data_IF_646464891582
#
_entry.id   IF_646464891582
#
_cell.length_a   1.000
_cell.length_b   1.000
_cell.length_c   1.000
_cell.angle_alpha   90.00
_cell.angle_beta   90.00
_cell.angle_gamma   90.00
#
_symmetry.space_group_name_H-M   'P 1'
#
loop_
_entity.id
_entity.type
_entity.pdbx_description
1 polymer ?
#
# COMPACT_ATOMS: atom_id res chain seq x y z
N UNK A 1 0.62 -28.60 -6.61
CA UNK A 1 2.20 -28.13 -6.76
C UNK A 1 2.44 -29.10 -5.28
N UNK A 2 3.30 -29.83 -5.56
CA UNK A 2 4.13 -30.83 -4.48
C UNK A 2 4.86 -29.91 -3.53
N UNK A 3 5.25 -28.72 -3.65
CA UNK A 3 5.94 -28.15 -2.97
C UNK A 3 6.39 -26.40 -3.38
N UNK A 4 6.96 -25.61 -2.50
CA UNK A 4 7.08 -23.99 -2.92
C UNK A 4 8.55 -24.17 -3.44
N UNK A 5 8.94 -22.95 -4.25
CA UNK A 5 10.01 -22.14 -4.48
C UNK A 5 11.12 -23.39 -4.97
N UNK A 6 10.21 -24.26 -6.14
CA UNK A 6 10.79 -25.24 -6.82
C UNK A 6 10.74 -26.33 -6.27
N UNK A 7 9.78 -26.89 -5.59
CA UNK A 7 9.81 -28.01 -4.49
C UNK A 7 10.73 -28.43 -3.24
N UNK A 8 11.52 -27.07 -3.20
CA UNK A 8 12.66 -26.90 -1.84
C UNK A 8 12.21 -26.98 -0.23
N UNK A 9 11.15 -26.45 -0.58
CA UNK A 9 9.68 -26.50 0.34
C UNK A 9 8.29 -27.39 0.15
N UNK A 10 8.63 -28.64 0.55
CA UNK A 10 7.96 -29.69 0.46
C UNK A 10 6.34 -29.36 1.34
N UNK A 11 5.07 -29.10 0.67
CA UNK A 11 3.60 -29.03 1.29
C UNK A 11 3.40 -30.23 2.01
N UNK A 12 2.72 -30.49 3.19
CA UNK A 12 2.26 -31.14 3.88
C UNK A 12 0.83 -30.75 3.84
N UNK A 13 0.02 -31.80 2.87
CA UNK A 13 -1.77 -31.61 2.85
C UNK A 13 -2.17 -32.49 3.74
N UNK A 14 -1.52 -33.41 4.33
CA UNK A 14 -2.40 -34.02 5.35
C UNK A 14 -2.46 -33.31 6.79
N UNK A 15 -1.56 -32.16 7.02
CA UNK A 15 -1.47 -31.04 8.20
C UNK A 15 -2.67 -29.71 7.85
N UNK A 16 -2.29 -29.62 6.41
CA UNK A 16 -3.36 -28.51 5.56
C UNK A 16 -4.49 -28.55 6.29
N UNK A 17 -4.92 -29.76 5.77
CA UNK A 17 -6.29 -30.42 6.03
C UNK A 17 -7.12 -30.66 7.06
N UNK A 18 -5.48 -30.95 7.81
CA UNK A 18 -6.15 -31.06 9.73
C UNK A 18 -6.66 -30.07 9.98
N UNK A 19 -5.84 -28.31 9.71
CA UNK A 19 -6.10 -27.33 10.17
C UNK A 19 -7.39 -27.33 9.32
N UNK A 20 -7.77 -26.79 8.56
CA UNK A 20 -8.71 -26.42 8.00
C UNK A 20 -10.06 -27.38 8.62
N UNK A 21 -9.94 -28.79 8.99
CA UNK A 21 -10.91 -28.97 9.34
C UNK A 21 -11.51 -28.65 10.48
N UNK A 22 -10.33 -28.57 11.76
CA UNK A 22 -11.24 -27.48 12.88
C UNK A 22 -11.76 -26.30 12.78
N UNK A 23 -11.78 -25.71 11.18
CA UNK A 23 -12.51 -24.95 11.23
C UNK A 23 -13.65 -25.28 10.82
N UNK A 24 -13.82 -26.41 9.61
CA UNK A 24 -14.95 -26.95 8.96
C UNK A 24 -16.01 -27.79 10.02
N UNK A 25 -15.39 -28.33 10.92
CA UNK A 25 -16.53 -29.18 11.84
C UNK A 25 -16.99 -28.96 13.17
N UNK A 26 -16.76 -26.96 13.70
CA UNK A 26 -17.54 -26.55 14.40
C UNK A 26 -18.73 -25.93 13.54
N UNK A 27 -18.64 -25.64 12.25
CA UNK A 27 -19.70 -25.39 11.20
C UNK A 27 -20.73 -26.19 10.48
N UNK A 28 -20.19 -26.94 10.67
CA UNK A 28 -21.04 -28.90 10.14
C UNK A 28 -20.86 -28.87 8.22
N UNK A 29 -19.80 -28.30 7.90
CA UNK A 29 -19.30 -28.08 6.54
C UNK A 29 -18.20 -29.27 6.23
N UNK A 30 -18.18 -29.02 4.84
CA UNK A 30 -16.47 -30.17 4.40
C UNK A 30 -15.30 -28.90 4.56
N UNK A 31 -14.69 -29.66 4.69
CA UNK A 31 -12.75 -29.25 4.63
C UNK A 31 -12.70 -28.30 3.24
N UNK A 32 -13.36 -28.86 2.49
CA UNK A 32 -13.44 -28.10 1.02
C UNK A 32 -14.28 -26.86 0.45
N UNK A 33 -15.58 -26.96 1.32
CA UNK A 33 -16.16 -25.56 1.66
C UNK A 33 -15.75 -25.16 2.93
N UNK A 34 -15.13 -24.75 3.37
CA UNK A 34 -14.21 -24.26 4.74
C UNK A 34 -12.95 -23.45 4.26
N UNK A 35 -12.56 -24.21 3.29
CA UNK A 35 -11.09 -23.76 2.03
C UNK A 35 -11.71 -22.38 1.50
N UNK A 36 -13.08 -23.02 0.81
CA UNK A 36 -12.98 -21.76 -0.07
C UNK A 36 -13.80 -20.95 0.13
N UNK A 37 -14.71 -20.64 1.39
CA UNK A 37 -15.02 -20.00 1.93
C UNK A 37 -13.78 -18.70 2.68
N UNK A 38 -12.60 -19.53 3.55
CA UNK A 38 -11.72 -18.52 3.42
C UNK A 38 -11.05 -17.93 2.39
N UNK A 39 -10.90 -18.79 1.30
CA UNK A 39 -10.30 -17.80 0.28
C UNK A 39 -11.74 -16.76 -0.39
N UNK A 40 -13.12 -17.17 -0.39
CA UNK A 40 -13.96 -16.07 -0.61
C UNK A 40 -13.84 -14.69 0.05
N UNK A 41 -13.42 -15.49 1.67
CA UNK A 41 -13.55 -13.83 2.82
C UNK A 41 -12.27 -13.16 2.30
N UNK A 42 -11.13 -13.97 2.38
CA UNK A 42 -9.77 -13.25 1.66
C UNK A 42 -9.79 -12.15 0.59
N UNK A 43 -10.43 -12.57 -0.56
CA UNK A 43 -10.89 -12.05 -1.61
C UNK A 43 -11.67 -10.61 -1.30
N UNK A 44 -13.05 -10.98 -0.59
CA UNK A 44 -13.61 -9.75 -0.84
C UNK A 44 -13.21 -8.31 0.20
N UNK A 45 -12.04 -8.60 1.27
CA UNK A 45 -11.40 -8.01 1.95
C UNK A 45 -10.34 -7.50 1.41
N UNK A 46 -9.93 -8.09 0.14
CA UNK A 46 -8.80 -7.22 -0.88
C UNK A 46 -9.51 -6.24 -1.34
N UNK A 47 -10.90 -7.03 -2.13
CA UNK A 47 -12.03 -6.34 -2.89
C UNK A 47 -12.01 -4.77 -2.44
N UNK A 48 -12.50 -4.83 -0.70
CA UNK A 48 -12.63 -3.52 -0.08
C UNK A 48 -11.75 -2.87 -0.45
N UNK A 49 -10.52 -3.59 0.29
CA UNK A 49 -9.13 -2.81 -0.28
C UNK A 49 -9.03 -1.79 -1.22
N UNK A 50 -9.10 -2.52 -2.27
CA UNK A 50 -9.45 -1.47 -3.35
C UNK A 50 -9.86 -0.56 -3.84
N UNK A 51 -11.32 -1.05 -3.40
CA UNK A 51 -12.60 0.43 -3.58
C UNK A 51 -12.46 1.46 -3.04
N UNK A 52 -11.40 1.15 -1.67
CA UNK A 52 -10.40 2.52 -0.47
C UNK A 52 -10.09 3.17 -1.10
N UNK A 53 -8.64 3.03 -2.14
CA UNK A 53 -8.12 3.52 -3.14
C UNK A 53 -8.46 4.07 -4.22
N UNK A 54 -9.66 3.90 -4.80
CA UNK A 54 -10.34 3.88 -5.75
C UNK A 54 -12.06 4.35 -5.85
N UNK A 55 -12.71 3.63 -5.73
CA UNK A 55 -13.92 4.50 -5.74
C UNK A 55 -13.94 5.44 -4.62
N UNK A 56 -13.69 5.33 -3.54
CA UNK A 56 -14.14 5.63 -2.36
C UNK A 56 -13.11 7.63 -2.63
N UNK A 57 -12.39 6.88 -3.62
CA UNK A 57 -11.66 8.68 -4.07
C UNK A 57 -12.31 9.16 -5.38
N UNK A 58 -13.55 8.81 -5.94
CA UNK A 58 -14.19 9.27 -7.06
C UNK A 58 -13.41 8.21 -8.77
N UNK A 59 -12.80 7.33 -8.60
CA UNK A 59 -11.99 6.11 -10.13
C UNK A 59 -13.38 5.40 -9.98
N UNK A 60 -13.44 5.36 -11.42
CA UNK A 60 -14.16 3.69 -11.12
C UNK A 60 -12.96 2.50 -12.08
N UNK A 61 -13.32 1.54 -10.63
CA UNK A 61 -12.03 0.84 -11.49
C UNK A 61 -12.33 -0.06 -12.42
N UNK A 62 -13.42 -0.21 -13.45
CA UNK A 62 -13.10 -0.81 -14.64
C UNK A 62 -12.65 0.13 -16.05
N UNK A 63 -12.30 1.52 -15.95
CA UNK A 63 -11.52 2.43 -15.83
C UNK A 63 -9.87 1.97 -16.11
N UNK A 64 -9.54 1.01 -15.41
CA UNK A 64 -7.90 0.98 -14.80
C UNK A 64 -7.59 -0.96 -15.14
N UNK A 65 -6.51 -1.04 -15.82
CA UNK A 65 -5.89 -2.32 -15.63
C UNK A 65 -5.19 -3.27 -13.98
N UNK A 66 -5.84 -4.21 -13.76
CA UNK A 66 -5.44 -4.79 -12.59
C UNK A 66 -3.94 -5.54 -12.44
N UNK A 67 -2.71 -4.71 -12.25
CA UNK A 67 -1.43 -5.57 -11.98
C UNK A 67 -1.12 -6.15 -10.90
N UNK A 68 -0.91 -7.57 -11.25
CA UNK A 68 -0.47 -8.10 -10.11
C UNK A 68 1.04 -8.51 -9.87
N UNK A 69 1.44 -8.39 -8.29
CA UNK A 69 2.25 -8.35 -7.70
C UNK A 69 2.60 -8.98 -6.63
N UNK A 70 3.64 -9.85 -6.54
CA UNK A 70 3.95 -10.85 -5.38
C UNK A 70 3.62 -11.86 -5.99
N UNK A 71 3.86 -13.03 -4.99
CA UNK A 71 4.15 -14.32 -5.15
C UNK A 71 2.79 -15.24 -5.25
N UNK A 72 1.91 -14.70 -4.42
CA UNK A 72 0.25 -15.74 -4.23
C UNK A 72 -0.65 -14.56 -5.04
N UNK A 73 0.00 -13.56 -5.65
CA UNK A 73 -1.14 -12.66 -6.09
C UNK A 73 -2.09 -13.28 -7.91
N UNK A 74 -1.20 -14.46 -8.17
CA UNK A 74 -1.74 -15.04 -8.94
C UNK A 74 -3.29 -15.98 -8.85
N UNK A 75 -3.17 -16.33 -7.72
CA UNK A 75 -4.30 -17.05 -7.16
C UNK A 75 -5.62 -16.33 -6.82
N UNK A 76 -5.10 -15.03 -6.77
CA UNK A 76 -6.26 -14.35 -6.32
C UNK A 76 -7.04 -13.48 -7.15
N UNK A 77 -6.30 -12.95 -8.41
CA UNK A 77 -6.19 -11.85 -9.33
C UNK A 77 -7.57 -11.97 -10.11
N UNK A 78 -7.55 -13.17 -10.73
CA UNK A 78 -8.67 -13.58 -11.70
C UNK A 78 -10.53 -12.92 -11.08
N UNK A 79 -10.05 -13.51 -9.68
CA UNK A 79 -11.65 -13.19 -8.65
C UNK A 79 -11.74 -11.80 -8.25
N UNK A 80 -10.48 -11.24 -8.20
CA UNK A 80 -10.42 -9.67 -7.65
C UNK A 80 -11.22 -8.72 -9.13
N UNK A 81 -10.49 -9.09 -10.22
CA UNK A 81 -10.75 -8.72 -11.36
C UNK A 81 -12.54 -8.67 -11.56
N UNK A 82 -12.73 -10.10 -11.74
CA UNK A 82 -13.92 -10.75 -11.98
C UNK A 82 -15.12 -10.06 -11.33
N UNK A 83 -14.50 -9.92 -9.74
CA UNK A 83 -15.65 -9.04 -8.57
C UNK A 83 -15.65 -7.82 -9.20
N UNK A 84 -14.97 -7.10 -9.15
CA UNK A 84 -14.31 -5.77 -9.42
C UNK A 84 -15.13 -5.19 -11.15
N UNK A 85 -15.37 -5.99 -12.04
CA UNK A 85 -15.40 -5.86 -13.42
C UNK A 85 -14.26 -5.20 -14.30
N UNK A 86 -13.16 -5.39 -14.18
CA UNK A 86 -11.74 -5.12 -14.38
C UNK A 86 -11.69 -6.07 -15.53
N UNK A 87 -11.74 -5.99 -16.65
CA UNK A 87 -11.18 -7.09 -17.84
C UNK A 87 -9.84 -7.51 -18.38
N UNK A 88 -8.84 -6.45 -17.93
CA UNK A 88 -7.76 -6.62 -18.01
C UNK A 88 -6.74 -6.47 -17.11
N UNK A 89 -5.71 -7.83 -17.03
CA UNK A 89 -4.69 -8.59 -15.78
C UNK A 89 -3.60 -8.43 -16.66
N UNK A 90 -2.34 -7.54 -16.11
CA UNK A 90 -1.51 -7.91 -15.94
C UNK A 90 -0.58 -8.35 -14.79
N UNK A 91 0.00 -9.90 -15.33
CA UNK A 91 1.08 -10.46 -14.58
C UNK A 91 2.39 -10.62 -15.24
N UNK A 92 3.18 -9.54 -14.63
CA UNK A 92 4.90 -9.30 -15.06
C UNK A 92 5.25 -10.74 -14.90
N UNK A 93 6.12 -11.09 -16.02
CA UNK A 93 7.13 -11.82 -15.66
C UNK A 93 7.89 -12.17 -14.35
N UNK A 94 8.44 -10.73 -14.04
CA UNK A 94 8.84 -10.60 -12.39
C UNK A 94 7.72 -10.49 -11.48
N UNK A 95 6.42 -10.58 -11.37
CA UNK A 95 5.62 -10.59 -10.43
C UNK A 95 5.60 -10.88 -9.22
N UNK A 96 6.78 -11.86 -8.85
CA UNK A 96 6.67 -12.54 -7.55
C UNK A 96 8.05 -11.72 -6.98
N UNK A 97 8.70 -10.68 -8.06
CA UNK A 97 10.03 -9.97 -7.31
C UNK A 97 9.92 -8.41 -7.58
N UNK A 98 8.92 -8.04 -7.99
CA UNK A 98 8.01 -6.79 -8.44
C UNK A 98 8.74 -5.92 -7.39
N UNK A 99 8.88 -6.52 -6.13
CA UNK A 99 8.65 -5.41 -4.95
C UNK A 99 10.00 -5.22 -4.96
N UNK A 100 10.91 -5.91 -4.99
CA UNK A 100 12.51 -5.74 -5.11
C UNK A 100 12.93 -5.04 -6.26
N UNK A 101 12.30 -5.53 -7.55
CA UNK A 101 12.76 -4.96 -8.23
C UNK A 101 12.44 -3.55 -8.18
N UNK A 102 11.47 -2.90 -7.58
CA UNK A 102 10.94 -1.12 -7.54
C UNK A 102 11.81 -0.59 -6.53
N UNK A 103 12.53 -1.63 -5.44
CA UNK A 103 13.40 -0.81 -4.44
C UNK A 103 14.82 -0.40 -5.33
N UNK A 104 15.15 -1.35 -6.21
CA UNK A 104 16.48 -0.75 -6.71
C UNK A 104 16.37 0.08 -8.06
N UNK A 105 14.99 0.29 -8.31
CA UNK A 105 14.76 1.98 -9.68
C UNK A 105 14.32 2.74 -8.64
N UNK A 106 14.31 2.54 -7.56
CA UNK A 106 13.21 3.58 -6.88
C UNK A 106 14.30 4.93 -6.53
N UNK A 107 13.86 6.58 -6.48
CA UNK A 107 14.55 7.09 -5.47
C UNK A 107 14.75 6.93 -4.26
N UNK A 108 15.71 7.50 -3.87
CA UNK A 108 15.87 7.72 -2.16
C UNK A 108 15.34 8.66 -1.79
N UNK A 109 14.20 8.46 -0.43
CA UNK A 109 13.16 9.71 -0.04
C UNK A 109 13.04 9.01 1.22
N UNK A 110 13.22 10.58 2.04
CA UNK A 110 13.28 10.70 3.01
C UNK A 110 11.83 11.75 3.46
N UNK A 111 10.68 10.81 4.23
CA UNK A 111 9.60 11.62 4.49
C UNK A 111 10.07 12.66 6.14
N UNK A 112 10.16 13.76 6.18
CA UNK A 112 10.19 14.13 7.59
C UNK A 112 9.08 14.64 7.88
N UNK A 113 8.21 14.70 9.03
CA UNK A 113 7.04 15.68 9.43
C UNK A 113 7.54 16.20 11.19
N UNK A 114 6.45 17.30 11.29
CA UNK A 114 6.97 18.29 12.44
C UNK A 114 5.10 18.72 12.73
N UNK A 115 5.08 18.72 13.86
CA UNK A 115 3.42 18.44 14.33
C UNK A 115 3.49 20.51 14.31
N UNK A 116 2.82 21.39 14.01
CA UNK A 116 2.23 22.26 13.81
C UNK A 116 0.83 23.04 14.44
N UNK A 117 0.71 22.76 15.58
CA UNK A 117 -0.82 23.37 15.64
C UNK A 117 -1.15 24.43 15.84
N UNK A 118 -0.85 25.37 14.78
CA UNK A 118 -1.46 26.33 14.76
C UNK A 118 -2.42 26.98 14.06
N UNK A 119 -2.87 27.95 13.93
CA UNK A 119 -4.64 28.88 13.15
C UNK A 119 -3.68 30.17 12.11
N UNK A 120 -3.93 29.10 10.92
CA UNK A 120 -3.15 29.96 9.59
C UNK A 120 -4.02 31.45 9.59
N UNK A 121 -4.37 32.26 10.82
CA UNK A 121 -5.04 33.89 10.92
C UNK A 121 -3.77 34.84 11.15
N UNK A 122 -3.34 34.96 11.09
CA UNK A 122 -1.92 35.25 11.37
C UNK A 122 -0.54 35.61 11.01
N UNK A 123 0.46 36.60 10.95
CA UNK A 123 2.01 36.51 10.24
C UNK A 123 2.62 35.57 10.86
N UNK A 124 2.57 35.29 12.61
CA UNK A 124 2.85 34.72 13.63
C UNK A 124 2.96 33.11 13.23
N UNK A 125 1.70 32.83 13.14
CA UNK A 125 1.55 31.15 12.28
C UNK A 125 2.75 31.10 11.23
N UNK A 126 2.08 31.71 10.70
CA UNK A 126 3.26 31.53 8.73
C UNK A 126 4.52 31.72 9.27
N UNK A 127 5.29 32.37 10.35
CA UNK A 127 6.45 32.49 10.25
C UNK A 127 6.95 30.91 10.91
N UNK A 128 6.30 30.67 12.07
CA UNK A 128 6.38 29.40 12.97
C UNK A 128 6.34 28.23 11.81
N UNK A 129 5.36 27.89 10.46
CA UNK A 129 5.73 27.17 9.89
C UNK A 129 6.57 27.22 9.01
N UNK A 130 7.04 28.25 8.60
CA UNK A 130 8.34 28.58 7.71
C UNK A 130 9.57 28.02 8.37
N UNK A 131 9.61 28.26 9.56
CA UNK A 131 10.82 27.46 10.71
C UNK A 131 10.60 26.41 10.91
N UNK A 132 9.89 25.60 10.67
CA UNK A 132 9.28 24.41 11.26
C UNK A 132 10.18 23.69 9.61
N UNK A 133 9.88 24.47 8.14
CA UNK A 133 10.18 23.54 7.23
C UNK A 133 11.52 23.91 7.36
N UNK A 134 12.12 24.93 7.29
CA UNK A 134 13.66 24.90 7.51
C UNK A 134 14.29 24.10 8.24
N UNK A 135 13.58 23.69 9.40
CA UNK A 135 14.59 23.05 10.60
C UNK A 135 14.62 21.42 10.16
N UNK A 136 13.15 20.85 9.21
CA UNK A 136 12.91 19.34 8.72
C UNK A 136 13.88 18.99 7.48
N UNK A 137 13.74 20.57 6.44
CA UNK A 137 14.60 20.26 5.48
C UNK A 137 16.20 20.23 5.71
N UNK A 138 16.55 21.12 6.93
CA UNK A 138 18.61 21.17 6.82
C UNK A 138 18.62 19.44 7.58
N UNK A 139 17.62 18.85 8.14
CA UNK A 139 17.79 17.60 8.80
C UNK A 139 17.73 16.41 7.64
N UNK A 140 16.45 16.49 6.69
CA UNK A 140 16.58 15.97 5.27
C UNK A 140 17.67 16.00 4.41
N UNK A 141 18.43 17.47 4.23
CA UNK A 141 19.45 17.34 3.43
C UNK A 141 20.72 16.95 4.29
N UNK A 142 21.18 16.71 5.55
CA UNK A 142 21.69 16.75 5.31
C UNK A 142 22.10 15.04 6.07
N UNK A 143 20.74 14.45 6.03
CA UNK A 143 20.93 12.91 5.80
C UNK A 143 21.01 12.29 4.60
N UNK A 144 20.40 13.10 3.03
CA UNK A 144 21.03 12.83 1.70
C UNK A 144 22.48 12.95 1.85
N UNK A 145 22.63 13.86 2.03
CA UNK A 145 24.51 14.32 1.74
C UNK A 145 25.28 13.46 2.84
N UNK A 146 24.63 12.90 3.72
CA UNK A 146 25.59 11.77 4.67
C UNK A 146 25.20 10.20 3.56
N UNK A 147 24.07 10.23 3.03
CA UNK A 147 24.23 9.13 1.77
C UNK A 147 25.58 9.34 0.54
N UNK A 148 25.57 10.45 0.67
CA UNK A 148 26.36 10.70 -0.80
C UNK A 148 26.19 11.23 -1.55
N UNK A 149 24.50 11.46 -1.41
CA UNK A 149 23.90 12.50 -2.61
C UNK A 149 24.50 13.77 -2.45
N UNK A 150 25.02 14.15 -3.88
CA UNK A 150 24.95 15.87 -3.74
C UNK A 150 23.78 16.77 -4.33
N UNK A 151 24.24 18.16 -4.01
CA UNK A 151 22.99 19.24 -3.42
C UNK A 151 21.98 19.29 -4.82
N UNK A 152 22.59 18.79 -6.01
CA UNK A 152 22.03 19.09 -7.68
C UNK A 152 21.32 17.98 -7.47
N UNK A 153 21.60 17.13 -6.51
CA UNK A 153 20.37 15.59 -6.84
C UNK A 153 19.32 15.98 -5.93
N UNK A 154 19.27 16.77 -5.23
CA UNK A 154 18.30 17.06 -4.11
C UNK A 154 17.36 17.32 -4.36
N UNK A 155 15.99 16.54 -3.94
CA UNK A 155 14.64 17.61 -4.49
C UNK A 155 13.44 17.48 -3.34
N UNK A 156 13.03 18.93 -3.11
CA UNK A 156 12.51 18.72 -1.88
C UNK A 156 11.09 18.99 -2.57
N UNK A 157 9.91 18.44 -1.20
CA UNK A 157 8.80 18.99 -1.49
C UNK A 157 8.01 19.17 -0.69
N UNK A 158 7.31 20.09 -0.49
CA UNK A 158 6.42 20.25 0.94
C UNK A 158 4.76 20.41 0.92
N UNK A 159 4.18 19.76 1.95
CA UNK A 159 3.25 19.49 2.23
C UNK A 159 2.40 19.90 3.59
N UNK A 160 1.58 20.54 3.83
CA UNK A 160 0.78 20.64 5.00
C UNK A 160 -0.32 19.87 4.69
N UNK A 161 -0.60 19.36 5.90
CA UNK A 161 -1.98 18.51 6.51
C UNK A 161 -2.76 19.66 7.16
N UNK A 162 -3.76 20.50 6.63
CA UNK A 162 -4.80 21.11 7.63
C UNK A 162 -5.97 20.95 7.07
N UNK A 163 -7.05 21.17 8.20
CA UNK A 163 -8.55 21.21 8.53
C UNK A 163 -9.24 22.57 8.70
N UNK A 164 -10.25 23.04 8.06
CA UNK A 164 -10.96 24.12 8.96
C UNK A 164 -11.17 23.41 10.22
N UNK A 165 -11.70 24.71 10.83
CA UNK A 165 -12.22 25.10 12.62
C UNK A 165 -13.42 24.10 12.31
N UNK A 166 -13.39 23.16 13.17
CA UNK A 166 -14.64 21.94 13.79
C UNK A 166 -15.04 20.95 12.11
N UNK A 167 -13.66 20.86 11.65
CA UNK A 167 -13.44 19.64 10.87
C UNK A 167 -12.94 18.63 11.26
N UNK A 168 -13.33 17.09 11.35
CA UNK A 168 -12.15 15.70 11.97
C UNK A 168 -11.53 15.69 10.42
N UNK A 169 -11.33 15.64 9.64
CA UNK A 169 -10.65 15.22 8.50
C UNK A 169 -9.80 16.02 8.26
N UNK A 170 -8.23 15.91 8.05
CA UNK A 170 -7.29 16.91 7.44
C UNK A 170 -7.25 16.68 6.08
N UNK A 171 -6.83 17.49 5.33
CA UNK A 171 -6.80 17.63 3.92
C UNK A 171 -5.22 17.80 3.80
N UNK A 172 -4.08 17.16 2.75
CA UNK A 172 -2.94 17.36 2.31
C UNK A 172 -2.85 18.04 1.31
N UNK A 173 -2.17 19.32 1.65
CA UNK A 173 -1.91 20.70 0.57
C UNK A 173 -0.46 20.49 0.40
N UNK A 174 -0.39 20.71 -1.13
CA UNK A 174 1.34 20.87 -1.61
C UNK A 174 1.21 21.95 -2.00
N UNK A 175 2.59 22.89 -1.33
CA UNK A 175 2.57 24.29 -1.31
C UNK A 175 4.08 24.49 -2.13
N UNK A 176 4.52 23.61 -3.03
CA UNK A 176 5.30 23.75 -3.70
C UNK A 176 6.94 23.42 -3.13
N UNK A 177 7.92 23.79 -3.76
CA UNK A 177 9.34 24.43 -3.04
C UNK A 177 9.44 25.53 -2.95
#
# INVERSE_FOLDING_TARGET
PEGLLGGKLPLDIGKARAAVARVAEPLGISVEQAAYGMFAIVNNSMVNGIRRVSVERGYDPRDFVLVGAGGATAAHITALASEMGIDTIILPKLASGLCAFGQIISDVKYNYMAPAPVRLDNAAAYQRIDSLFHEIEEKGVSHLKADGFADDAIAIKRSIDMRYVGQVHECTVDIGT
#
